data_IF_103979123542
#
_entry.id   IF_103979123542
#
_cell.length_a   1.000
_cell.length_b   1.000
_cell.length_c   1.000
_cell.angle_alpha   90.00
_cell.angle_beta   90.00
_cell.angle_gamma   90.00
#
_symmetry.space_group_name_H-M   'P 1'
#
loop_
_entity.id
_entity.type
_entity.pdbx_description
1 polymer ?
#
# COMPACT_ATOMS: atom_id res chain seq x y z
N UNK A 1 -12.45 -27.60 -27.55
CA UNK A 1 -11.48 -27.04 -26.96
C UNK A 1 -11.96 -25.54 -26.73
N UNK A 2 -12.28 -25.07 -25.72
CA UNK A 2 -12.22 -23.33 -25.32
C UNK A 2 -10.61 -22.95 -25.39
N UNK A 3 -10.26 -22.09 -26.48
CA UNK A 3 -9.59 -21.32 -26.58
C UNK A 3 -9.45 -20.65 -25.12
N UNK A 4 -8.93 -20.63 -24.16
CA UNK A 4 -8.35 -19.83 -23.00
C UNK A 4 -7.79 -18.38 -23.99
N UNK A 5 -8.68 -16.94 -24.70
CA UNK A 5 -7.63 -16.26 -24.51
C UNK A 5 -7.16 -15.67 -23.04
N UNK A 6 -5.86 -16.01 -23.18
CA UNK A 6 -4.60 -15.41 -22.11
C UNK A 6 -4.50 -13.95 -23.09
N UNK A 7 -5.47 -12.89 -22.56
CA UNK A 7 -5.22 -11.02 -22.67
C UNK A 7 -3.64 -11.32 -21.91
N UNK A 8 -2.90 -11.67 -23.02
CA UNK A 8 -1.26 -11.14 -22.70
C UNK A 8 -1.47 -9.86 -22.56
N UNK A 9 -0.84 -9.28 -21.33
CA UNK A 9 -0.42 -7.76 -21.45
C UNK A 9 1.18 -7.72 -21.56
N UNK A 10 1.30 -7.47 -23.46
CA UNK A 10 2.57 -6.72 -23.42
C UNK A 10 2.70 -5.68 -21.90
N UNK A 11 3.67 -6.16 -21.40
CA UNK A 11 4.54 -4.84 -21.13
C UNK A 11 5.07 -4.14 -22.14
N UNK A 12 4.50 -2.99 -22.24
CA UNK A 12 5.04 -2.30 -23.57
C UNK A 12 6.29 -1.55 -23.08
N UNK A 13 7.20 -2.29 -23.42
CA UNK A 13 8.44 -1.75 -23.17
C UNK A 13 8.83 -0.82 -24.74
N UNK A 14 8.55 0.29 -24.20
CA UNK A 14 8.98 1.49 -25.35
C UNK A 14 9.94 2.09 -25.29
N UNK A 15 10.45 1.59 -26.54
CA UNK A 15 11.91 2.27 -26.67
C UNK A 15 11.86 3.78 -26.90
N UNK A 16 12.80 4.74 -26.13
CA UNK A 16 13.07 6.20 -26.08
C UNK A 16 14.63 6.14 -26.97
N UNK A 17 14.17 6.21 -28.70
CA UNK A 17 15.38 6.45 -29.32
C UNK A 17 15.49 7.85 -28.96
N UNK A 18 16.67 7.97 -28.05
CA UNK A 18 17.70 9.50 -27.96
C UNK A 18 18.81 9.58 -29.09
N UNK A 19 18.79 9.74 -30.40
CA UNK A 19 19.83 9.69 -31.26
C UNK A 19 20.74 10.82 -30.00
N UNK A 20 21.99 10.83 -29.91
CA UNK A 20 23.25 11.05 -29.31
C UNK A 20 24.10 11.32 -30.52
N UNK A 21 24.68 12.39 -30.70
CA UNK A 21 26.47 12.56 -32.10
C UNK A 21 27.42 12.07 -31.33
N UNK A 22 28.15 11.10 -31.74
CA UNK A 22 28.93 10.59 -31.70
C UNK A 22 30.01 11.47 -31.21
N UNK A 23 30.84 11.36 -29.62
CA UNK A 23 32.23 12.17 -29.52
C UNK A 23 32.94 10.41 -28.45
N UNK A 24 33.90 9.83 -29.38
CA UNK A 24 34.68 9.33 -28.44
C UNK A 24 35.85 10.22 -28.26
N UNK A 25 36.83 9.94 -27.09
CA UNK A 25 36.84 8.99 -26.19
C UNK A 25 38.11 9.53 -24.99
N UNK A 26 37.30 9.36 -23.95
CA UNK A 26 38.82 8.91 -22.82
C UNK A 26 37.88 8.28 -21.49
N UNK A 27 38.56 7.33 -21.01
CA UNK A 27 38.35 6.32 -20.03
C UNK A 27 39.02 7.57 -19.16
N UNK A 28 37.98 7.89 -17.64
CA UNK A 28 38.83 7.26 -16.49
C UNK A 28 37.68 6.66 -15.12
N UNK A 29 38.00 5.87 -14.60
CA UNK A 29 37.60 4.50 -14.12
C UNK A 29 37.15 5.50 -12.64
N UNK A 30 35.93 6.11 -12.52
CA UNK A 30 35.51 6.14 -11.00
C UNK A 30 33.93 5.97 -10.35
N UNK A 31 34.29 4.87 -9.15
CA UNK A 31 32.93 4.71 -9.07
C UNK A 31 31.95 5.65 -9.04
N UNK A 32 30.65 4.98 -9.83
CA UNK A 32 29.32 5.98 -9.48
C UNK A 32 29.28 5.79 -8.05
N UNK A 33 28.97 6.33 -7.35
CA UNK A 33 27.98 6.74 -6.45
C UNK A 33 26.66 6.98 -6.50
N UNK A 34 25.69 5.94 -6.68
CA UNK A 34 24.02 5.93 -7.29
C UNK A 34 23.88 7.10 -6.12
N UNK A 35 24.05 8.55 -6.47
CA UNK A 35 23.13 9.50 -6.48
C UNK A 35 21.10 9.34 -6.69
N UNK A 36 20.65 9.34 -5.65
CA UNK A 36 19.25 9.35 -6.20
C UNK A 36 19.11 10.66 -6.89
N UNK A 37 18.95 10.85 -7.92
CA UNK A 37 18.33 11.99 -9.03
C UNK A 37 16.75 12.05 -8.31
N UNK A 38 17.06 13.63 -8.01
CA UNK A 38 15.88 14.49 -7.64
C UNK A 38 15.24 14.33 -8.81
N UNK A 39 13.67 14.22 -8.53
CA UNK A 39 13.03 14.06 -10.28
C UNK A 39 13.40 15.06 -11.18
N UNK A 40 13.24 15.32 -12.17
CA UNK A 40 13.76 16.53 -13.41
C UNK A 40 12.46 17.51 -13.13
N UNK A 41 12.00 18.53 -13.51
CA UNK A 41 11.36 19.44 -13.42
C UNK A 41 9.94 18.62 -14.73
N UNK A 42 10.59 17.89 -15.20
CA UNK A 42 9.35 17.06 -16.30
C UNK A 42 8.41 16.17 -15.67
N UNK A 43 9.23 15.47 -14.48
CA UNK A 43 8.87 14.42 -13.60
C UNK A 43 8.26 14.95 -12.65
N UNK A 44 8.38 16.15 -12.44
CA UNK A 44 7.38 16.71 -11.10
C UNK A 44 6.34 17.03 -11.82
N UNK A 45 6.28 17.86 -12.88
CA UNK A 45 4.71 17.89 -13.54
C UNK A 45 4.03 17.05 -13.83
N UNK A 46 4.26 15.42 -14.25
CA UNK A 46 3.69 15.02 -14.71
C UNK A 46 3.06 14.80 -13.18
N UNK A 47 4.10 14.08 -12.20
CA UNK A 47 3.69 13.60 -10.54
C UNK A 47 2.34 14.60 -10.24
N UNK A 48 2.63 15.83 -10.12
CA UNK A 48 1.69 16.44 -9.97
C UNK A 48 -0.22 16.38 -10.92
N UNK A 49 0.06 16.25 -11.84
CA UNK A 49 -0.95 16.02 -12.41
C UNK A 49 -1.19 14.80 -12.53
N UNK A 50 -0.46 13.15 -12.67
CA UNK A 50 -1.04 12.28 -12.00
C UNK A 50 -1.89 11.96 -10.83
N UNK A 51 -0.96 12.80 -9.22
CA UNK A 51 -1.24 12.41 -8.36
C UNK A 51 -2.71 13.01 -8.06
N UNK A 52 -3.15 14.29 -8.75
CA UNK A 52 -4.77 15.31 -8.42
C UNK A 52 -5.59 13.82 -9.18
N UNK A 53 -5.24 12.91 -10.31
CA UNK A 53 -6.50 12.34 -10.88
C UNK A 53 -6.51 10.85 -9.97
N UNK A 54 -5.12 10.71 -9.28
CA UNK A 54 -5.14 8.88 -9.41
C UNK A 54 -5.92 9.29 -7.32
N UNK A 55 -5.92 10.51 -6.44
CA UNK A 55 -6.42 10.35 -5.23
C UNK A 55 -7.98 10.56 -6.23
N UNK A 56 -8.78 11.51 -7.07
CA UNK A 56 -10.35 11.19 -7.43
C UNK A 56 -10.69 10.02 -7.97
N UNK A 57 -9.61 9.37 -8.98
CA UNK A 57 -10.05 7.94 -9.17
C UNK A 57 -9.41 6.31 -7.80
N UNK A 58 -9.26 7.08 -7.05
CA UNK A 58 -8.81 5.79 -6.13
C UNK A 58 -10.04 5.97 -4.86
N UNK A 59 -10.22 7.30 -4.50
CA UNK A 59 -11.26 7.60 -4.02
C UNK A 59 -12.80 7.26 -4.45
N UNK A 60 -13.13 7.15 -5.62
CA UNK A 60 -14.02 6.66 -6.54
C UNK A 60 -14.11 5.18 -6.47
N UNK A 61 -13.28 4.72 -6.55
CA UNK A 61 -12.98 3.22 -6.83
C UNK A 61 -12.38 2.24 -5.27
N UNK A 62 -12.08 3.38 -4.60
CA UNK A 62 -11.43 2.24 -3.30
C UNK A 62 -10.21 1.48 -3.79
N UNK A 63 -9.54 2.33 -4.20
CA UNK A 63 -8.06 1.38 -4.24
C UNK A 63 -7.18 2.91 -3.81
N UNK A 64 -5.74 2.68 -3.54
CA UNK A 64 -4.62 3.13 -3.34
C UNK A 64 -4.07 4.03 -4.33
N UNK A 65 -4.08 5.28 -3.94
CA UNK A 65 -3.39 6.85 -4.97
C UNK A 65 -1.93 5.75 -5.08
N UNK A 66 -1.15 5.85 -4.38
CA UNK A 66 0.23 5.30 -4.59
C UNK A 66 0.84 4.49 -5.58
N UNK A 67 -0.40 3.41 -5.61
CA UNK A 67 -0.28 2.57 -6.55
C UNK A 67 -0.56 3.23 -7.85
N UNK A 68 -1.64 3.45 -7.74
CA UNK A 68 -2.17 4.17 -9.20
C UNK A 68 -1.05 5.22 -10.15
N UNK A 69 -0.61 5.85 -9.04
CA UNK A 69 0.39 6.43 -9.83
C UNK A 69 1.93 5.98 -10.24
N UNK A 70 2.41 5.12 -9.11
CA UNK A 70 3.68 4.28 -9.41
C UNK A 70 3.39 3.13 -10.79
N UNK A 71 1.75 2.56 -11.23
CA UNK A 71 1.36 2.35 -12.37
C UNK A 71 1.30 3.04 -13.52
N UNK A 72 1.21 4.34 -13.19
CA UNK A 72 0.86 5.33 -14.19
C UNK A 72 2.86 5.88 -14.36
N UNK A 73 3.42 5.63 -13.74
CA UNK A 73 4.63 5.94 -14.26
C UNK A 73 5.86 4.64 -14.81
N UNK A 74 5.36 3.59 -13.99
CA UNK A 74 6.00 2.16 -14.97
C UNK A 74 5.38 2.39 -16.60
N UNK A 75 3.73 2.41 -16.52
CA UNK A 75 3.42 2.02 -17.61
C UNK A 75 3.79 3.08 -18.78
N UNK A 76 3.88 4.28 -18.52
CA UNK A 76 3.92 5.51 -19.13
C UNK A 76 4.83 5.66 -19.60
N UNK A 77 6.05 5.59 -18.96
CA UNK A 77 7.68 6.14 -18.45
C UNK A 77 7.22 7.50 -18.48
N UNK A 78 7.01 7.67 -17.15
CA UNK A 78 6.84 9.15 -16.91
C UNK A 78 5.64 10.23 -17.59
N UNK A 79 5.36 9.50 -18.46
CA UNK A 79 3.97 10.07 -19.52
C UNK A 79 4.69 10.18 -20.83
N UNK A 80 5.96 9.96 -20.93
CA UNK A 80 6.61 10.47 -22.31
C UNK A 80 6.40 9.29 -23.15
N UNK A 81 5.75 7.99 -23.15
CA UNK A 81 5.56 7.11 -24.19
C UNK A 81 4.71 7.84 -25.35
N UNK A 82 4.58 6.91 -26.19
CA UNK A 82 3.74 7.76 -27.57
C UNK A 82 2.27 7.73 -26.97
N UNK A 83 2.30 6.50 -27.02
CA UNK A 83 0.58 5.98 -26.44
C UNK A 83 -0.03 6.80 -24.78
N UNK A 84 1.06 7.58 -24.40
CA UNK A 84 0.58 8.58 -23.21
C UNK A 84 0.36 9.91 -23.96
N UNK A 85 1.33 9.99 -24.63
CA UNK A 85 1.27 11.43 -25.61
C UNK A 85 0.09 11.67 -26.47
N UNK A 86 0.17 10.45 -27.47
CA UNK A 86 -1.20 10.45 -28.44
C UNK A 86 -2.34 10.06 -28.13
N UNK A 87 -2.74 9.29 -27.00
CA UNK A 87 -3.92 8.70 -26.72
C UNK A 87 -3.92 8.99 -25.25
N UNK A 88 -3.46 9.63 -24.35
CA UNK A 88 -3.79 9.85 -22.80
C UNK A 88 -3.78 8.36 -22.36
N UNK A 89 -3.19 7.52 -22.83
CA UNK A 89 -3.20 6.26 -22.27
C UNK A 89 -1.75 5.82 -21.63
N UNK A 90 -2.15 5.85 -20.18
CA UNK A 90 -1.05 5.93 -19.02
C UNK A 90 -0.65 4.50 -18.29
N UNK A 91 -1.93 3.69 -19.15
CA UNK A 91 -1.68 2.21 -18.34
C UNK A 91 -1.41 0.97 -19.15
N UNK A 92 -1.69 1.52 -20.43
CA UNK A 92 -1.56 0.18 -21.46
C UNK A 92 -3.12 -0.45 -21.60
N UNK A 93 -4.22 0.34 -21.76
CA UNK A 93 -5.17 -0.03 -22.16
C UNK A 93 -5.52 -0.91 -23.02
N UNK A 94 -5.44 -2.01 -23.56
CA UNK A 94 -5.91 -2.27 -25.00
C UNK A 94 -7.61 -2.05 -25.22
N UNK A 95 -7.58 -1.60 -26.43
CA UNK A 95 -9.52 -1.55 -27.00
C UNK A 95 -9.68 -3.18 -27.14
N UNK A 96 -10.42 -3.42 -25.82
CA UNK A 96 -11.19 -4.58 -26.41
C UNK A 96 -12.30 -4.46 -27.11
N UNK A 97 -13.01 -5.77 -27.42
CA UNK A 97 -14.44 -5.61 -28.32
C UNK A 97 -15.32 -4.58 -27.44
N UNK A 98 -15.65 -4.76 -26.01
CA UNK A 98 -16.31 -4.20 -25.43
C UNK A 98 -15.87 -2.53 -24.93
N UNK A 99 -15.14 -1.99 -25.94
CA UNK A 99 -14.74 -0.85 -25.75
C UNK A 99 -15.38 0.35 -26.86
N UNK A 100 -15.93 1.47 -26.74
CA UNK A 100 -16.89 1.86 -27.81
C UNK A 100 -15.85 3.33 -27.65
N UNK A 101 -15.11 3.53 -27.12
CA UNK A 101 -14.50 4.96 -27.35
C UNK A 101 -13.51 4.77 -28.39
N UNK A 102 -12.92 5.87 -28.29
CA UNK A 102 -11.46 6.53 -29.81
C UNK A 102 -10.62 5.66 -29.65
N UNK A 103 -10.13 5.05 -30.25
CA UNK A 103 -8.53 4.25 -30.75
C UNK A 103 -7.45 4.88 -30.84
N UNK A 104 -6.53 4.57 -30.53
CA UNK A 104 -4.91 4.35 -30.47
C UNK A 104 -4.26 3.16 -31.44
N UNK A 105 -3.81 3.03 -32.79
CA UNK A 105 -3.40 1.91 -32.95
C UNK A 105 -1.93 2.00 -33.45
N UNK A 106 -1.01 0.77 -33.09
CA UNK A 106 0.10 1.11 -33.09
C UNK A 106 0.66 -0.08 -32.56
N UNK A 107 2.13 0.08 -32.82
CA UNK A 107 3.06 -1.65 -32.74
C UNK A 107 3.42 -1.52 -31.51
N UNK A 108 3.02 -2.51 -30.86
CA UNK A 108 3.29 -3.24 -29.02
C UNK A 108 4.30 -4.40 -29.28
N UNK A 109 5.14 -4.27 -28.08
CA UNK A 109 6.28 -5.44 -28.08
C UNK A 109 5.41 -6.65 -27.17
N UNK A 110 4.80 -7.57 -27.49
CA UNK A 110 4.30 -8.82 -27.00
C UNK A 110 5.77 -9.67 -26.44
N UNK A 111 5.11 -10.55 -25.54
CA UNK A 111 5.82 -11.70 -24.99
C UNK A 111 5.41 -13.16 -25.04
N UNK A 112 5.81 -14.06 -25.24
CA UNK A 112 5.32 -15.61 -25.80
C UNK A 112 5.78 -16.46 -24.28
N UNK A 113 4.79 -17.43 -23.88
CA UNK A 113 5.07 -18.29 -22.66
C UNK A 113 6.96 -18.50 -22.35
N UNK A 114 7.70 -18.09 -23.36
CA UNK A 114 8.87 -18.40 -23.21
C UNK A 114 9.50 -17.48 -22.98
N UNK A 115 9.45 -16.19 -22.93
CA UNK A 115 10.10 -15.11 -22.82
C UNK A 115 10.50 -14.31 -23.92
N UNK A 116 10.18 -14.99 -25.27
CA UNK A 116 10.92 -14.55 -26.19
C UNK A 116 9.67 -13.30 -27.02
N UNK A 117 10.14 -11.71 -26.95
CA UNK A 117 9.70 -10.78 -27.57
C UNK A 117 9.59 -10.67 -29.01
N UNK A 118 8.24 -10.35 -28.95
CA UNK A 118 7.98 -9.87 -30.53
C UNK A 118 7.22 -8.74 -30.82
N UNK A 119 7.00 -8.24 -31.32
CA UNK A 119 5.88 -6.63 -32.00
C UNK A 119 4.65 -7.37 -32.88
N UNK A 120 3.35 -7.17 -32.53
CA UNK A 120 2.56 -6.31 -33.28
C UNK A 120 1.52 -5.62 -33.08
N UNK A 121 1.07 -5.32 -33.97
CA UNK A 121 -0.09 -3.90 -34.25
C UNK A 121 -1.57 -4.09 -32.93
N UNK A 122 -1.89 -3.74 -32.70
CA UNK A 122 -2.64 -3.07 -31.73
C UNK A 122 -3.51 -2.10 -31.19
N UNK A 123 -4.62 -2.06 -31.11
CA UNK A 123 -5.82 -1.09 -30.81
C UNK A 123 -5.60 -0.45 -29.38
N UNK A 124 -5.56 0.65 -28.62
CA UNK A 124 -5.23 0.51 -27.59
C UNK A 124 -6.79 1.78 -27.24
N UNK A 125 -6.70 1.78 -25.99
CA UNK A 125 -8.02 2.91 -25.68
C UNK A 125 -7.42 4.15 -25.74
N UNK A 126 -8.20 5.12 -26.60
CA UNK A 126 -7.95 6.67 -26.59
C UNK A 126 -8.43 7.25 -25.51
N UNK A 127 -7.92 8.13 -24.70
CA UNK A 127 -8.78 8.77 -23.92
C UNK A 127 -8.46 10.67 -24.07
N UNK A 128 -9.71 11.09 -23.82
CA UNK A 128 -9.62 12.69 -23.90
C UNK A 128 -8.89 13.33 -22.80
N UNK A 129 -8.55 12.58 -21.74
CA UNK A 129 -7.45 13.36 -20.61
C UNK A 129 -6.88 12.10 -19.78
N UNK A 130 -6.18 12.43 -18.94
CA UNK A 130 -5.55 11.68 -17.68
C UNK A 130 -6.17 11.29 -16.80
N UNK A 131 -7.73 12.48 -16.99
CA UNK A 131 -9.00 11.56 -15.42
C UNK A 131 -9.24 10.71 -16.07
N UNK A 132 -9.69 10.48 -17.39
CA UNK A 132 -10.15 9.21 -18.29
C UNK A 132 -9.34 7.87 -18.15
N UNK A 133 -8.28 8.41 -17.83
CA UNK A 133 -7.18 6.91 -18.04
C UNK A 133 -7.18 6.68 -16.79
N UNK A 134 -7.29 7.51 -16.02
CA UNK A 134 -7.15 6.81 -13.80
C UNK A 134 -8.13 6.74 -13.96
N UNK A 135 -9.89 6.91 -14.27
CA UNK A 135 -10.92 6.66 -13.82
C UNK A 135 -11.16 5.11 -14.30
N UNK A 136 -10.66 4.84 -15.61
CA UNK A 136 -10.38 3.79 -16.54
C UNK A 136 -9.55 2.41 -15.70
N UNK A 137 -8.51 3.11 -15.07
CA UNK A 137 -7.74 2.00 -14.49
C UNK A 137 -8.31 1.73 -12.99
N UNK A 138 -8.79 2.52 -12.20
CA UNK A 138 -9.36 2.42 -10.88
C UNK A 138 -11.13 1.54 -11.36
N UNK A 139 -11.47 1.83 -12.45
CA UNK A 139 -12.66 0.91 -12.49
C UNK A 139 -12.25 -0.58 -12.76
N UNK A 140 -10.93 -0.87 -13.79
CA UNK A 140 -10.62 -2.19 -13.80
C UNK A 140 -10.28 -3.03 -12.65
N UNK A 141 -9.29 -2.14 -11.74
CA UNK A 141 -9.18 -2.40 -10.90
C UNK A 141 -10.09 -2.30 -9.05
N UNK A 142 -10.87 -2.16 -9.57
CA UNK A 142 -12.49 -2.42 -8.37
C UNK A 142 -13.32 -3.15 -9.46
N UNK A 143 -13.74 -3.26 -10.53
CA UNK A 143 -14.82 -3.78 -11.15
C UNK A 143 -13.80 -5.52 -12.12
N UNK A 144 -12.70 -6.06 -11.99
CA UNK A 144 -12.05 -6.79 -12.39
C UNK A 144 -12.05 -6.95 -13.51
N UNK A 145 -12.38 -8.18 -14.36
CA UNK A 145 -12.71 -8.42 -16.20
C UNK A 145 -13.73 -8.91 -15.84
N UNK A 146 -14.26 -8.81 -17.15
CA UNK A 146 -15.71 -9.57 -17.26
C UNK A 146 -15.62 -11.50 -17.43
N UNK A 147 -14.53 -11.97 -16.93
CA UNK A 147 -14.39 -13.47 -16.64
C UNK A 147 -13.91 -13.80 -15.21
N UNK A 148 -13.39 -12.64 -14.63
CA UNK A 148 -12.69 -12.57 -12.84
C UNK A 148 -13.21 -11.05 -12.75
N UNK A 149 -14.30 -10.85 -12.31
CA UNK A 149 -14.51 -9.99 -11.23
C UNK A 149 -14.15 -9.51 -10.07
N UNK A 150 -12.93 -10.62 -9.25
CA UNK A 150 -12.25 -10.39 -8.02
C UNK A 150 -10.79 -10.26 -8.75
N UNK A 151 -10.60 -10.61 -9.85
CA UNK A 151 -9.35 -10.19 -10.10
C UNK A 151 -7.95 -9.40 -9.46
N UNK A 152 -8.78 -8.50 -9.30
CA UNK A 152 -7.96 -6.93 -8.26
C UNK A 152 -7.73 -7.13 -7.48
N UNK A 153 -8.40 -7.90 -6.55
CA UNK A 153 -9.34 -7.88 -5.09
C UNK A 153 -8.45 -7.60 -4.45
N UNK A 154 -7.08 -8.12 -4.47
CA UNK A 154 -6.03 -7.81 -3.72
C UNK A 154 -5.53 -6.49 -3.59
N UNK A 155 -5.79 -5.64 -4.33
CA UNK A 155 -5.54 -4.13 -4.43
C UNK A 155 -6.65 -3.27 -3.56
N UNK A 156 -7.69 -3.60 -3.22
CA UNK A 156 -8.78 -2.62 -2.74
C UNK A 156 -8.10 -2.43 -1.55
N UNK A 157 -8.84 -0.85 -0.92
CA UNK A 157 -8.44 -0.52 -0.10
C UNK A 157 -8.80 -1.18 1.18
N UNK A 158 -9.70 -1.80 1.25
CA UNK A 158 -10.24 -2.52 2.58
C UNK A 158 -9.78 -3.83 2.43
N UNK A 159 -9.01 -4.51 1.54
CA UNK A 159 -8.48 -6.06 1.71
C UNK A 159 -6.98 -5.42 1.72
N UNK A 160 -6.30 -4.65 1.25
CA UNK A 160 -4.83 -4.46 1.37
C UNK A 160 -4.25 -3.58 2.42
N UNK A 161 -4.04 -4.16 3.35
CA UNK A 161 -3.46 -3.53 4.27
C UNK A 161 -1.92 -2.38 4.39
N UNK A 162 -1.53 -2.29 3.11
CA UNK A 162 -0.50 -1.86 2.67
C UNK A 162 0.00 -1.70 1.25
N UNK A 163 0.39 -0.70 0.86
CA UNK A 163 1.24 -0.66 -0.77
C UNK A 163 1.46 -1.63 -0.96
N UNK A 164 2.43 -2.34 -0.62
CA UNK A 164 3.35 -3.08 -0.78
C UNK A 164 2.13 -4.98 -1.31
N UNK A 165 1.22 -5.01 0.10
CA UNK A 165 0.01 -6.05 -0.40
C UNK A 165 -0.70 -5.82 -1.67
N UNK A 166 -0.68 -4.87 -1.84
CA UNK A 166 -1.61 -4.64 -3.32
C UNK A 166 -0.34 -4.74 -4.34
N UNK A 167 0.52 -3.97 -4.36
CA UNK A 167 1.32 -4.07 -5.67
C UNK A 167 1.84 -5.67 -5.61
N UNK A 168 2.00 -6.45 -4.82
CA UNK A 168 2.12 -7.52 -4.66
C UNK A 168 1.09 -8.63 -5.79
N UNK A 169 -0.43 -8.24 -5.01
CA UNK A 169 -1.27 -8.46 -5.68
C UNK A 169 -1.85 -8.33 -7.39
N UNK A 170 -0.75 -7.08 -7.63
CA UNK A 170 -0.59 -6.92 -9.08
C UNK A 170 0.24 -8.14 -10.36
N UNK A 171 1.75 -8.37 -9.29
CA UNK A 171 2.60 -9.19 -10.08
C UNK A 171 1.36 -10.46 -10.63
N UNK A 172 2.27 -10.52 -11.56
CA UNK A 172 1.15 -12.00 -12.30
C UNK A 172 -0.31 -11.82 -12.47
N UNK A 173 -0.98 -10.48 -12.11
CA UNK A 173 -2.15 -10.81 -12.26
C UNK A 173 -2.19 -9.42 -13.49
N UNK A 174 -1.73 -8.47 -13.20
CA UNK A 174 -1.76 -7.22 -14.05
C UNK A 174 -0.45 -7.21 -15.43
N UNK A 175 0.47 -7.47 -14.73
CA UNK A 175 1.56 -7.79 -15.85
C UNK A 175 2.55 -9.37 -15.48
N UNK A 176 2.88 -9.76 -16.47
CA UNK A 176 3.85 -10.86 -16.56
C UNK A 176 4.86 -10.96 -15.80
N UNK A 177 5.55 -9.79 -15.42
CA UNK A 177 6.42 -9.29 -15.07
C UNK A 177 6.96 -10.01 -13.74
N UNK A 178 7.36 -11.21 -13.20
CA UNK A 178 7.62 -11.44 -11.91
C UNK A 178 8.26 -10.17 -11.24
N UNK A 179 8.77 -9.21 -11.48
CA UNK A 179 9.56 -8.11 -10.94
C UNK A 179 8.65 -7.07 -10.85
N UNK A 180 7.32 -6.92 -10.99
CA UNK A 180 6.26 -5.74 -11.07
C UNK A 180 6.15 -4.90 -9.91
N UNK A 181 5.91 -5.72 -8.59
CA UNK A 181 5.97 -4.99 -7.44
C UNK A 181 7.00 -4.36 -6.86
N UNK A 182 8.06 -5.40 -7.69
CA UNK A 182 9.25 -3.96 -6.99
C UNK A 182 9.62 -2.73 -7.97
N UNK A 183 9.03 -2.68 -9.20
CA UNK A 183 9.04 -1.16 -10.02
C UNK A 183 8.33 -1.06 -8.96
N UNK A 184 6.93 -1.10 -8.87
CA UNK A 184 5.97 0.10 -8.30
C UNK A 184 6.50 0.14 -6.85
N UNK A 185 7.23 -0.90 -6.07
CA UNK A 185 7.37 0.10 -4.62
C UNK A 185 8.99 0.62 -4.51
N UNK A 186 9.46 0.95 -5.50
CA UNK A 186 11.06 1.52 -5.56
C UNK A 186 10.29 3.11 -5.99
N UNK A 187 9.14 3.72 -6.65
CA UNK A 187 8.49 4.88 -7.07
C UNK A 187 7.77 5.02 -5.76
N UNK A 188 7.20 4.05 -5.50
CA UNK A 188 6.31 4.49 -4.36
C UNK A 188 7.44 4.92 -3.01
N UNK A 189 8.36 4.27 -2.55
CA UNK A 189 9.68 4.61 -1.45
C UNK A 189 9.98 6.04 -2.06
N UNK A 190 10.52 5.68 -3.24
CA UNK A 190 11.59 6.80 -3.66
C UNK A 190 10.95 8.64 -3.93
N UNK A 191 9.42 8.47 -3.71
CA UNK A 191 8.73 9.47 -4.28
C UNK A 191 7.68 9.86 -3.24
N UNK A 192 7.93 9.28 -1.74
CA UNK A 192 7.04 9.24 -0.90
C UNK A 192 5.68 9.25 -1.20
N UNK A 193 4.95 8.35 -2.22
CA UNK A 193 3.86 8.55 -2.60
C UNK A 193 2.75 8.25 -1.86
N UNK A 194 2.83 7.50 -0.56
CA UNK A 194 1.76 7.46 0.26
C UNK A 194 1.21 8.26 0.80
N UNK A 195 2.44 9.25 1.06
CA UNK A 195 1.60 10.73 1.46
C UNK A 195 0.21 11.03 0.37
N UNK A 196 -0.36 10.56 -0.59
CA UNK A 196 -1.27 10.38 -1.33
C UNK A 196 -2.71 9.70 -0.77
N UNK A 197 -1.95 8.59 0.23
CA UNK A 197 -3.25 7.44 0.16
C UNK A 197 -3.78 7.85 1.39
N UNK A 198 -5.30 7.39 1.35
CA UNK A 198 -5.84 7.76 2.48
C UNK A 198 -5.72 6.83 3.68
N UNK A 199 -5.71 7.50 5.06
CA UNK A 199 -5.80 6.60 6.32
C UNK A 199 -7.20 5.93 6.44
N UNK A 200 -6.41 4.62 6.61
CA UNK A 200 -7.32 3.74 7.16
C UNK A 200 -7.51 3.57 8.70
N UNK A 201 -8.20 3.23 9.79
CA UNK A 201 -8.11 2.99 10.83
C UNK A 201 -9.25 1.94 11.32
N UNK A 202 -8.90 1.14 12.35
CA UNK A 202 -9.67 -0.01 12.73
C UNK A 202 -10.17 0.70 14.14
N UNK A 203 -11.38 0.47 14.37
CA UNK A 203 -12.02 1.34 15.95
C UNK A 203 -13.20 0.88 16.51
N UNK A 204 -13.52 0.97 17.43
CA UNK A 204 -14.89 0.38 17.80
C UNK A 204 -15.64 1.73 18.33
N UNK A 205 -16.48 2.39 17.94
CA UNK A 205 -17.32 3.54 18.40
C UNK A 205 -18.68 3.56 18.26
N UNK A 206 -19.55 4.09 18.70
CA UNK A 206 -21.00 4.20 18.58
C UNK A 206 -21.17 5.48 18.16
N UNK A 207 -21.82 5.49 17.06
CA UNK A 207 -22.04 6.83 16.23
C UNK A 207 -23.16 6.82 16.41
N UNK A 208 -24.06 8.18 15.99
CA UNK A 208 -25.98 7.99 16.06
C UNK A 208 -25.91 8.75 14.60
N UNK A 209 -26.69 8.01 13.28
CA UNK A 209 -26.42 8.61 12.10
C UNK A 209 -27.81 9.67 11.94
N UNK A 210 -26.75 10.93 11.47
CA UNK A 210 -27.54 11.67 11.67
C UNK A 210 -29.17 12.01 10.28
N UNK A 211 -28.72 10.80 9.63
CA UNK A 211 -30.11 11.23 8.50
C UNK A 211 -30.39 9.76 8.06
N UNK A 212 -31.33 9.37 7.65
CA UNK A 212 -31.18 8.31 6.35
C UNK A 212 -30.44 8.12 5.46
N UNK A 213 -29.69 6.59 5.04
CA UNK A 213 -28.73 7.13 3.87
C UNK A 213 -29.05 4.99 4.08
N UNK A 214 -28.21 4.71 2.54
CA UNK A 214 -28.03 3.15 2.40
C UNK A 214 -26.72 3.01 3.09
N UNK A 215 -26.61 1.94 2.82
CA UNK A 215 -25.17 1.16 3.16
C UNK A 215 -24.78 0.62 2.20
N UNK A 216 -23.64 0.24 1.92
CA UNK A 216 -22.58 0.05 0.61
C UNK A 216 -21.61 -1.32 1.13
N UNK A 217 -21.76 -2.37 0.05
CA UNK A 217 -21.09 -3.46 0.30
C UNK A 217 -19.49 -3.14 0.10
N UNK A 218 -18.75 -1.50 -1.07
CA UNK A 218 -17.50 -1.28 -0.43
C UNK A 218 -17.66 -0.51 -0.25
N UNK A 219 -15.96 0.56 0.25
CA UNK A 219 -15.73 1.82 0.02
C UNK A 219 -15.63 2.44 -0.17
N UNK A 220 -16.35 2.73 -1.81
CA UNK A 220 -15.91 3.62 -3.23
C UNK A 220 -17.29 4.36 -3.04
N UNK A 221 -17.43 4.95 -4.04
CA UNK A 221 -18.54 6.07 -4.35
C UNK A 221 -19.87 5.33 -4.67
N UNK A 222 -20.93 5.44 -4.17
CA UNK A 222 -22.39 5.32 -4.57
C UNK A 222 -22.52 4.71 -5.84
N UNK A 223 -22.59 5.38 -7.02
CA UNK A 223 -22.33 5.13 -8.07
C UNK A 223 -21.33 4.15 -8.47
N UNK A 224 -20.73 3.33 -8.11
CA UNK A 224 -19.71 2.06 -7.90
C UNK A 224 -20.36 0.84 -6.93
N UNK A 225 -20.52 1.19 -5.72
CA UNK A 225 -21.13 0.81 -4.83
C UNK A 225 -22.43 -0.07 -5.19
N UNK A 226 -22.56 -1.57 -4.68
CA UNK A 226 -23.85 -1.71 -4.57
C UNK A 226 -24.87 -1.18 -3.14
N UNK A 227 -25.67 -1.29 -2.96
CA UNK A 227 -26.56 -0.70 -1.78
C UNK A 227 -26.87 -2.14 -0.88
N UNK A 228 -26.65 -2.73 0.01
CA UNK A 228 -26.90 -3.68 0.68
C UNK A 228 -27.93 -3.43 2.27
N UNK A 229 -28.23 -2.61 2.44
CA UNK A 229 -28.98 -2.25 3.50
C UNK A 229 -28.94 -0.92 3.99
N UNK A 230 -29.32 -0.67 4.87
CA UNK A 230 -29.61 0.85 5.34
C UNK A 230 -29.41 1.37 6.62
N UNK A 231 -29.06 2.92 6.98
CA UNK A 231 -30.09 3.31 8.30
C UNK A 231 -30.37 4.59 8.64
N UNK A 232 -31.11 4.60 10.25
CA UNK A 232 -32.23 5.56 9.63
C UNK A 232 -31.96 6.82 10.70
N UNK A 233 -32.31 7.84 10.42
CA UNK A 233 -31.82 8.92 11.36
C UNK A 233 -32.04 8.79 12.51
N UNK A 234 -31.42 9.14 13.91
CA UNK A 234 -31.64 8.56 14.99
C UNK A 234 -30.46 7.66 15.41
N UNK A 235 -30.54 6.17 15.04
CA UNK A 235 -29.94 5.33 14.67
C UNK A 235 -28.38 5.03 15.30
N UNK A 236 -28.08 4.27 16.69
CA UNK A 236 -27.17 4.06 17.11
C UNK A 236 -26.58 2.80 16.04
N UNK A 237 -25.08 3.07 15.59
CA UNK A 237 -24.31 2.17 15.40
C UNK A 237 -23.09 1.93 15.49
N UNK A 238 -22.69 0.84 15.23
CA UNK A 238 -21.04 0.42 16.10
C UNK A 238 -20.15 0.61 14.55
N UNK A 239 -19.67 1.50 14.33
CA UNK A 239 -18.23 1.73 13.31
C UNK A 239 -16.97 1.16 13.54
N UNK A 240 -16.40 0.14 13.03
CA UNK A 240 -15.03 -0.68 13.43
C UNK A 240 -14.35 -0.17 12.22
N UNK A 241 -14.56 0.33 11.29
CA UNK A 241 -13.25 0.90 10.18
C UNK A 241 -13.98 2.41 9.76
N UNK A 242 -12.69 3.10 9.69
CA UNK A 242 -12.82 4.38 8.98
C UNK A 242 -11.59 4.48 8.30
N UNK A 243 -12.07 5.00 6.86
CA UNK A 243 -11.15 5.50 5.88
C UNK A 243 -11.21 6.85 5.56
N UNK A 244 -10.05 7.64 6.00
CA UNK A 244 -10.30 9.29 5.34
C UNK A 244 -9.56 9.48 4.50
N UNK A 245 -9.93 9.97 3.59
CA UNK A 245 -9.59 10.76 2.54
C UNK A 245 -8.77 11.72 2.68
N UNK A 246 -8.06 12.51 1.55
CA UNK A 246 -7.13 14.39 1.64
C UNK A 246 -7.78 15.23 1.56
N UNK A 247 -8.90 14.80 1.42
CA UNK A 247 -10.23 16.22 1.60
C UNK A 247 -10.83 16.06 2.77
N UNK A 248 -10.38 15.41 3.61
CA UNK A 248 -11.27 15.26 5.01
C UNK A 248 -12.59 14.59 5.06
N UNK A 249 -12.76 14.01 3.65
CA UNK A 249 -14.16 13.21 3.76
C UNK A 249 -13.77 11.58 3.92
N UNK A 250 -14.41 10.90 3.94
CA UNK A 250 -14.36 9.35 4.84
C UNK A 250 -15.26 8.67 4.61
N UNK A 251 -15.18 7.16 4.72
CA UNK A 251 -15.89 5.95 4.73
C UNK A 251 -16.13 5.08 5.99
N UNK A 252 -17.13 4.71 6.65
CA UNK A 252 -16.94 4.24 7.47
C UNK A 252 -17.59 2.86 7.24
N UNK A 253 -16.56 1.83 7.56
CA UNK A 253 -17.72 0.29 8.09
C UNK A 253 -18.88 0.20 9.47
N UNK A 254 -19.98 0.28 9.14
CA UNK A 254 -20.79 0.08 10.23
C UNK A 254 -20.72 -1.62 10.34
N UNK A 255 -20.85 -2.39 11.94
CA UNK A 255 -20.31 -3.51 12.08
C UNK A 255 -21.83 -4.31 11.17
N UNK A 256 -21.72 -5.26 10.65
CA UNK A 256 -22.44 -6.40 9.92
C UNK A 256 -23.18 -5.43 8.71
N UNK A 257 -22.97 -4.11 8.75
CA UNK A 257 -24.24 -3.36 7.86
C UNK A 257 -23.76 -3.13 6.33
N UNK A 258 -22.17 -2.91 6.34
CA UNK A 258 -21.50 -2.07 5.50
C UNK A 258 -21.17 -0.83 5.22
N UNK A 259 -20.79 -0.18 4.24
CA UNK A 259 -19.64 1.08 4.34
C UNK A 259 -21.16 2.30 4.27
N UNK A 260 -20.75 3.04 4.90
CA UNK A 260 -21.33 4.50 4.50
C UNK A 260 -20.49 6.10 4.28
N UNK A 261 -20.84 6.48 3.90
CA UNK A 261 -20.15 7.85 3.83
C UNK A 261 -19.77 8.49 5.00
N UNK A 262 -18.91 8.99 5.86
CA UNK A 262 -18.88 9.55 7.25
C UNK A 262 -19.64 10.82 7.49
N UNK A 263 -19.98 11.80 6.63
CA UNK A 263 -21.30 13.02 6.69
C UNK A 263 -22.79 11.98 7.29
N UNK A 264 -23.14 10.76 7.14
CA UNK A 264 -24.09 10.49 7.46
C UNK A 264 -24.04 10.67 9.08
N UNK A 265 -23.32 10.26 9.42
CA UNK A 265 -22.76 9.78 10.63
C UNK A 265 -22.56 11.02 11.80
N UNK A 266 -23.51 11.46 12.78
CA UNK A 266 -22.87 12.85 13.63
C UNK A 266 -21.53 12.37 14.31
N UNK A 267 -20.38 13.40 14.77
CA UNK A 267 -19.12 13.79 15.51
C UNK A 267 -19.65 13.37 16.67
N UNK A 268 -20.84 13.32 17.31
CA UNK A 268 -21.44 13.36 18.55
C UNK A 268 -21.21 11.81 19.04
N UNK A 269 -19.94 11.35 18.87
CA UNK A 269 -19.07 10.12 19.47
C UNK A 269 -18.88 10.00 20.86
N UNK A 270 -19.80 9.44 21.19
CA UNK A 270 -19.36 8.82 22.79
C UNK A 270 -18.69 7.60 22.83
N UNK A 271 -17.47 7.60 23.18
CA UNK A 271 -16.63 6.67 23.04
C UNK A 271 -17.33 5.42 24.51
N UNK A 272 -17.60 4.40 23.78
CA UNK A 272 -18.29 3.42 24.71
C UNK A 272 -17.35 3.20 25.92
N UNK A 273 -17.48 4.01 27.08
CA UNK A 273 -16.35 3.78 28.33
C UNK A 273 -16.87 1.73 28.37
N UNK A 274 -16.10 1.44 29.46
CA UNK A 274 -16.50 0.11 30.06
C UNK A 274 -16.15 -1.08 28.76
N UNK A 275 -15.49 -1.98 29.13
CA UNK A 275 -14.52 -2.92 29.07
C UNK A 275 -14.50 -4.21 27.80
N UNK A 276 -14.12 -3.97 27.04
CA UNK A 276 -14.52 -5.88 26.53
C UNK A 276 -13.72 -6.96 26.71
N UNK A 277 -13.44 -6.85 27.97
CA UNK A 277 -12.80 -8.02 29.14
C UNK A 277 -12.54 -9.81 28.11
N UNK A 278 -13.31 -10.04 27.25
CA UNK A 278 -13.04 -10.90 26.37
C UNK A 278 -12.78 -10.75 24.92
N UNK A 279 -11.90 -11.81 24.68
CA UNK A 279 -11.63 -11.54 22.81
C UNK A 279 -13.01 -11.99 22.16
N UNK A 280 -13.82 -11.53 21.03
CA UNK A 280 -14.83 -11.80 20.81
C UNK A 280 -14.74 -13.05 20.60
N UNK A 281 -15.72 -14.17 21.08
CA UNK A 281 -15.85 -15.73 20.53
C UNK A 281 -15.54 -16.02 18.99
N UNK A 282 -16.02 -14.97 18.02
CA UNK A 282 -15.66 -14.88 16.80
C UNK A 282 -14.95 -14.59 15.42
N UNK A 283 -13.71 -14.27 16.93
CA UNK A 283 -12.64 -13.45 15.47
C UNK A 283 -11.44 -14.41 15.21
N UNK A 284 -11.54 -14.67 13.88
CA UNK A 284 -10.30 -15.36 13.47
C UNK A 284 -9.14 -14.88 13.86
N UNK A 285 -7.83 -15.74 14.16
CA UNK A 285 -6.43 -14.94 13.84
C UNK A 285 -6.15 -14.21 13.47
N UNK A 286 -5.15 -13.54 13.47
CA UNK A 286 -3.93 -12.86 12.52
C UNK A 286 -2.53 -12.91 12.82
N UNK A 287 -2.00 -14.26 12.81
CA UNK A 287 -0.97 -14.25 12.92
C UNK A 287 0.24 -13.05 11.94
N UNK A 288 0.78 -12.75 12.70
CA UNK A 288 1.72 -12.04 12.98
C UNK A 288 3.27 -12.08 13.55
N UNK A 289 4.47 -11.89 12.97
CA UNK A 289 5.36 -11.64 12.68
C UNK A 289 6.19 -11.07 14.17
N UNK A 290 5.96 -11.76 15.55
CA UNK A 290 6.94 -10.56 16.67
C UNK A 290 7.97 -10.55 15.77
N UNK A 291 8.95 -9.25 16.11
CA UNK A 291 10.01 -8.90 15.73
C UNK A 291 10.70 -8.60 16.78
N UNK A 292 10.63 -8.33 18.40
CA UNK A 292 11.23 -8.07 19.38
C UNK A 292 10.61 -8.67 20.81
N UNK A 293 11.16 -9.14 21.94
CA UNK A 293 10.38 -9.53 23.06
C UNK A 293 9.66 -8.37 23.90
N UNK A 294 8.52 -9.01 23.64
CA UNK A 294 7.24 -8.87 23.75
C UNK A 294 6.70 -9.11 25.39
N UNK A 295 6.56 -7.51 26.13
CA UNK A 295 5.73 -8.33 28.06
C UNK A 295 4.45 -8.26 27.26
N UNK A 296 3.68 -8.99 28.04
CA UNK A 296 2.29 -8.81 28.33
C UNK A 296 1.48 -7.65 29.02
N UNK A 297 0.63 -7.07 28.61
CA UNK A 297 0.26 -5.86 29.49
C UNK A 297 -1.81 -6.42 29.95
N UNK A 298 -2.32 -6.03 30.70
CA UNK A 298 -3.85 -5.78 31.01
C UNK A 298 -4.21 -5.25 30.31
N UNK A 299 -5.62 -5.09 30.27
CA UNK A 299 -6.38 -3.83 29.55
C UNK A 299 -6.33 -2.11 30.10
N UNK A 300 -5.41 -1.72 31.24
CA UNK A 300 -5.25 -0.99 31.80
C UNK A 300 -3.63 -0.85 31.54
N UNK A 301 -3.09 -1.32 30.94
CA UNK A 301 -1.57 -0.94 30.57
C UNK A 301 -0.75 -1.40 31.77
N UNK A 302 -1.00 -2.26 33.02
CA UNK A 302 -0.15 -2.89 34.00
C UNK A 302 0.30 -3.86 33.13
N UNK A 303 1.81 -3.93 33.78
CA UNK A 303 2.57 -5.36 32.82
C UNK A 303 1.79 -6.43 33.82
N UNK A 304 1.68 -7.61 33.44
CA UNK A 304 1.23 -8.58 34.17
C UNK A 304 3.01 -9.53 34.04
N UNK A 305 2.88 -9.83 35.51
CA UNK A 305 4.13 -10.53 36.26
C UNK A 305 4.11 -11.67 35.86
N UNK A 306 5.66 -12.11 35.12
CA UNK A 306 5.75 -13.36 34.70
C UNK A 306 6.02 -13.86 33.15
N UNK A 307 4.60 -12.66 32.47
CA UNK A 307 4.31 -13.01 31.12
C UNK A 307 4.71 -12.39 30.04
N UNK A 308 5.45 -13.22 28.97
CA UNK A 308 6.01 -12.23 28.12
C UNK A 308 6.56 -13.40 26.79
N UNK A 309 6.24 -12.68 25.47
CA UNK A 309 6.99 -13.50 24.09
C UNK A 309 8.22 -13.02 23.97
N UNK A 310 9.13 -13.99 23.81
CA UNK A 310 10.28 -14.18 23.87
C UNK A 310 10.43 -14.33 21.70
N UNK A 311 10.86 -13.63 21.36
CA UNK A 311 11.77 -13.92 20.14
C UNK A 311 12.76 -14.76 20.53
N UNK A 312 13.22 -16.12 19.10
CA UNK A 312 14.38 -16.44 19.22
C UNK A 312 15.06 -15.80 17.93
N UNK A 313 16.97 -16.15 18.62
CA UNK A 313 17.51 -15.46 17.86
C UNK A 313 18.01 -16.38 16.50
N UNK A 314 17.68 -17.34 16.63
CA UNK A 314 17.69 -18.66 15.66
C UNK A 314 16.88 -18.65 14.30
N UNK A 315 15.33 -18.06 14.38
CA UNK A 315 14.68 -17.75 13.18
C UNK A 315 14.15 -17.01 13.49
N UNK A 316 14.49 -15.87 13.92
CA UNK A 316 14.36 -14.32 13.34
C UNK A 316 13.32 -13.99 13.43
N UNK A 317 12.49 -14.68 14.42
CA UNK A 317 11.44 -13.79 15.10
C UNK A 317 10.37 -15.07 15.66
N UNK A 318 9.18 -14.62 15.96
CA UNK A 318 8.15 -15.98 16.82
C UNK A 318 6.84 -15.07 15.86
N UNK A 319 6.02 -16.06 15.06
CA UNK A 319 4.39 -16.25 14.67
C UNK A 319 3.95 -16.07 16.38
N UNK A 320 3.25 -15.16 16.31
CA UNK A 320 2.01 -15.04 17.08
C UNK A 320 0.96 -14.91 16.49
N UNK A 321 -0.76 -15.22 17.21
CA UNK A 321 -1.82 -14.80 17.04
C UNK A 321 -2.13 -13.59 17.91
N UNK A 322 -2.90 -12.45 16.82
CA UNK A 322 -3.31 -11.17 17.47
C UNK A 322 -4.76 -11.59 16.85
N UNK A 323 -5.50 -10.78 17.71
CA UNK A 323 -6.37 -10.44 17.50
C UNK A 323 -7.77 -9.10 18.25
N UNK A 324 -7.37 -7.93 16.77
CA UNK A 324 -7.30 -6.91 16.73
C UNK A 324 -6.43 -6.12 17.43
N UNK A 325 -6.51 -4.74 17.91
CA UNK A 325 -5.89 -3.91 18.58
C UNK A 325 -6.64 -2.97 19.45
N UNK A 326 -6.08 -2.70 20.41
CA UNK A 326 -6.26 -1.97 21.67
C UNK A 326 -5.36 -0.39 21.91
N UNK A 327 -5.63 0.58 21.80
CA UNK A 327 -4.78 1.71 22.28
C UNK A 327 -5.23 1.68 23.76
N UNK A 328 -3.78 1.61 24.43
CA UNK A 328 -3.87 1.80 25.84
C UNK A 328 -2.69 3.02 26.52
N UNK A 329 -3.20 4.13 26.94
CA UNK A 329 -2.76 5.13 27.89
C UNK A 329 -1.92 5.85 26.46
N UNK A 330 -2.27 5.82 24.98
CA UNK A 330 -1.92 6.71 23.95
C UNK A 330 -0.94 5.67 23.18
N UNK A 331 -0.22 4.29 23.20
CA UNK A 331 0.07 3.17 22.65
C UNK A 331 -0.76 2.22 22.03
N UNK A 332 -0.54 1.71 21.01
CA UNK A 332 -1.03 0.72 20.32
C UNK A 332 -0.56 -0.77 20.72
N UNK A 333 -1.27 -1.20 21.34
CA UNK A 333 -0.98 -2.96 21.63
C UNK A 333 -1.99 -4.00 20.26
N UNK A 334 -1.60 -5.14 20.34
CA UNK A 334 -2.41 -5.87 19.71
C UNK A 334 -2.62 -6.75 21.15
N UNK A 335 -4.39 -7.18 20.98
CA UNK A 335 -4.48 -8.72 21.68
C UNK A 335 -3.91 -9.64 21.41
N UNK A 336 -3.81 -10.01 22.21
CA UNK A 336 -3.21 -11.56 22.20
C UNK A 336 -3.68 -12.87 22.59
N UNK A 337 -4.54 -12.52 23.62
CA UNK A 337 -5.70 -13.13 24.35
C UNK A 337 -6.46 -12.60 25.52
N UNK A 338 -7.29 -13.58 26.78
CA UNK A 338 -8.03 -12.92 27.55
C UNK A 338 -7.40 -11.48 28.11
N UNK A 339 -7.62 -10.19 28.26
CA UNK A 339 -7.09 -9.31 28.85
C UNK A 339 -5.57 -9.05 28.69
N UNK A 340 -5.22 -9.63 27.78
CA UNK A 340 -3.59 -9.50 27.18
C UNK A 340 -3.34 -9.04 26.10
N UNK A 341 -2.64 -8.10 26.54
CA UNK A 341 -1.91 -7.10 25.95
C UNK A 341 -0.48 -6.80 25.03
N UNK A 342 0.12 -7.16 24.00
CA UNK A 342 1.15 -6.69 23.90
C UNK A 342 2.20 -5.16 22.78
N UNK A 343 2.76 -4.53 22.76
CA UNK A 343 3.04 -3.36 22.51
C UNK A 343 2.94 -3.54 21.08
N UNK A 344 1.97 -3.04 19.72
CA UNK A 344 2.60 -2.97 18.46
C UNK A 344 3.32 -2.44 17.95
N UNK A 345 4.39 -1.90 18.67
CA UNK A 345 5.68 -1.42 18.15
C UNK A 345 7.03 -2.46 18.14
N UNK A 346 5.95 -3.49 18.54
CA UNK A 346 6.93 -5.08 18.82
C UNK A 346 7.15 -5.87 17.76
N UNK A 347 6.24 -5.57 17.16
CA UNK A 347 5.48 -6.52 16.41
C UNK A 347 5.69 -5.82 14.53
N UNK A 348 4.88 -3.94 14.53
CA UNK A 348 4.55 -3.36 13.00
C UNK A 348 5.63 -2.63 13.59
N UNK A 349 6.68 -2.35 14.54
CA UNK A 349 7.59 -1.00 14.71
C UNK A 349 7.21 0.10 14.47
N UNK A 350 8.17 1.11 15.46
CA UNK A 350 8.16 2.19 15.60
C UNK A 350 8.75 3.25 14.32
N UNK A 351 8.18 3.89 13.28
CA UNK A 351 9.72 4.79 13.01
C UNK A 351 9.97 5.58 13.32
N UNK A 352 11.63 5.59 13.04
CA UNK A 352 12.20 7.08 13.39
C UNK A 352 12.88 7.26 12.57
N UNK A 353 13.09 8.45 12.42
CA UNK A 353 14.51 9.23 11.73
C UNK A 353 15.46 9.10 11.95
N UNK A 354 16.51 8.22 10.83
CA UNK A 354 18.13 8.86 11.13
C UNK A 354 18.84 10.39 10.70
N UNK A 355 19.72 10.36 11.97
CA UNK A 355 20.59 12.19 11.93
C UNK A 355 21.83 11.96 10.94
N UNK A 356 22.27 10.39 10.78
CA UNK A 356 23.14 10.47 9.89
C UNK A 356 23.18 9.12 9.12
N UNK A 357 24.02 9.14 8.07
CA UNK A 357 23.73 7.60 7.25
C UNK A 357 24.45 6.30 8.26
N UNK A 358 23.80 5.27 8.40
CA UNK A 358 24.08 4.47 9.43
C UNK A 358 24.09 3.17 8.60
N UNK A 359 25.34 2.44 8.91
CA UNK A 359 25.46 1.04 8.45
C UNK A 359 24.30 0.05 9.14
N UNK A 360 23.98 -1.35 8.65
CA UNK A 360 23.23 -2.28 9.58
C UNK A 360 24.24 -3.39 10.16
N UNK A 361 23.66 -4.01 10.97
CA UNK A 361 24.95 -4.45 12.25
C UNK A 361 24.07 -5.96 12.39
N UNK A 362 25.11 -7.20 12.58
CA UNK A 362 23.97 -8.23 12.89
C UNK A 362 23.63 -8.31 14.59
N UNK A 363 23.07 -9.82 15.00
CA UNK A 363 23.13 -10.11 16.34
C UNK A 363 24.48 -9.80 17.15
N UNK A 364 25.47 -10.02 16.75
CA UNK A 364 26.64 -10.51 17.23
C UNK A 364 27.33 -8.86 16.93
N UNK A 365 26.92 -7.73 16.58
CA UNK A 365 27.31 -6.47 16.37
C UNK A 365 28.55 -5.76 15.44
N UNK A 366 28.57 -7.21 14.12
CA UNK A 366 29.52 -7.39 13.13
C UNK A 366 28.59 -6.34 12.19
N UNK A 367 29.37 -5.40 11.64
CA UNK A 367 28.52 -4.09 10.66
C UNK A 367 28.64 -5.38 9.67
N UNK A 368 27.73 -4.77 8.71
CA UNK A 368 27.65 -5.19 7.01
C UNK A 368 27.92 -3.84 6.35
N UNK A 369 29.36 -4.23 5.87
CA UNK A 369 29.61 -3.16 5.17
C UNK A 369 28.88 -2.86 3.57
N UNK A 370 27.92 -3.40 3.22
CA UNK A 370 27.20 -3.49 2.23
C UNK A 370 25.81 -2.72 2.36
N UNK A 371 25.41 -2.76 3.40
CA UNK A 371 23.91 -2.78 3.86
C UNK A 371 23.59 -1.25 4.72
N UNK A 372 23.14 -0.29 4.35
CA UNK A 372 23.28 1.12 4.98
C UNK A 372 21.68 1.98 4.75
N UNK A 373 21.56 2.29 5.76
CA UNK A 373 20.47 3.25 5.55
C UNK A 373 20.67 4.95 5.58
N UNK A 374 20.22 5.34 4.66
CA UNK A 374 20.73 6.96 4.69
C UNK A 374 20.31 7.68 5.74
N UNK A 375 21.06 9.15 6.25
CA UNK A 375 20.46 9.88 6.45
C UNK A 375 19.29 10.58 6.18
N UNK A 376 18.46 11.12 7.26
CA UNK A 376 16.88 11.31 7.37
C UNK A 376 15.61 10.32 6.47
N UNK A 377 16.61 9.41 6.67
CA UNK A 377 15.07 7.96 6.37
C UNK A 377 14.27 7.49 7.46
N UNK A 378 13.31 7.33 6.94
CA UNK A 378 12.52 6.73 8.15
C UNK A 378 12.58 5.48 8.37
N UNK A 379 13.02 4.78 9.66
CA UNK A 379 13.29 3.15 9.50
C UNK A 379 12.28 2.57 10.49
N UNK A 380 11.63 1.93 10.76
CA UNK A 380 11.02 1.07 11.64
C UNK A 380 11.57 0.38 12.52
N UNK A 381 11.30 0.67 13.83
CA UNK A 381 12.58 0.19 14.92
C UNK A 381 11.59 -0.87 16.49
N UNK A 382 11.64 -2.37 16.07
CA UNK A 382 11.15 -3.19 17.04
C UNK A 382 11.36 -2.71 18.15
N UNK A 383 10.50 -2.16 19.15
CA UNK A 383 11.01 -2.50 20.41
C UNK A 383 11.73 -1.45 21.09
N UNK A 384 12.36 -1.99 22.14
CA UNK A 384 13.57 -0.83 22.74
C UNK A 384 14.48 -1.18 22.57
N UNK A 385 15.55 -0.02 22.56
CA UNK A 385 17.23 -0.53 22.13
C UNK A 385 17.99 -1.88 23.14
N UNK A 386 18.44 -2.59 22.20
CA UNK A 386 18.76 -3.49 23.06
C UNK A 386 20.65 -3.02 22.79
N UNK A 387 21.81 -3.71 23.91
CA UNK A 387 22.90 -3.47 24.06
C UNK A 387 23.54 -4.89 23.29
N UNK A 388 24.71 -4.75 22.47
CA UNK A 388 25.47 -5.34 21.60
C UNK A 388 26.73 -4.64 22.07
N UNK A 389 27.55 -5.54 22.49
CA UNK A 389 29.27 -5.09 22.82
C UNK A 389 29.18 -3.74 23.37
N UNK A 390 28.52 -3.60 24.36
CA UNK A 390 28.60 -2.34 25.22
C UNK A 390 27.92 -0.93 24.70
N UNK A 391 27.19 -1.14 23.11
CA UNK A 391 26.61 -0.06 21.91
C UNK A 391 25.24 -0.68 22.33
N UNK A 392 24.13 0.49 21.96
CA UNK A 392 23.03 0.54 22.15
C UNK A 392 22.45 0.44 20.57
N UNK A 393 21.44 -0.40 20.03
CA UNK A 393 21.07 -0.27 19.15
C UNK A 393 19.57 -1.06 19.13
N UNK A 394 18.45 -0.35 17.70
CA UNK A 394 17.71 -0.70 17.41
C UNK A 394 17.73 -1.72 16.74
N UNK A 395 16.25 -2.49 17.01
CA UNK A 395 16.23 -4.01 16.06
C UNK A 395 15.40 -3.39 14.94
N UNK A 396 15.90 -3.13 13.45
CA UNK A 396 15.13 -2.83 12.59
C UNK A 396 14.79 -3.72 11.41
N UNK A 397 15.29 -5.03 11.74
CA UNK A 397 14.53 -5.96 11.06
C UNK A 397 15.22 -7.59 11.45
N UNK A 398 15.03 -8.82 11.02
CA UNK A 398 15.07 -9.82 11.17
C UNK A 398 16.81 -10.23 11.26
N UNK A 399 17.35 -10.18 12.38
CA UNK A 399 19.39 -10.45 12.72
C UNK A 399 19.67 -8.93 12.58
N UNK A 400 18.95 -7.75 12.11
CA UNK A 400 19.25 -6.14 12.03
C UNK A 400 19.41 -5.02 12.55
N UNK A 401 20.34 -4.80 12.79
CA UNK A 401 20.38 -3.85 13.62
C UNK A 401 21.18 -2.25 13.06
N UNK A 402 20.65 -1.35 13.68
CA UNK A 402 21.13 0.08 13.64
C UNK A 402 20.86 1.10 15.19
N UNK A 403 22.51 1.52 15.01
CA UNK A 403 23.39 2.11 16.52
C UNK A 403 22.07 3.20 16.94
N UNK A 404 21.31 2.84 18.00
CA UNK A 404 20.71 4.07 19.01
C UNK A 404 21.03 5.34 18.67
N UNK A 405 22.63 5.93 18.64
CA UNK A 405 22.78 6.92 18.64
C UNK A 405 22.86 7.95 17.10
N UNK A 406 22.37 6.69 15.87
CA UNK A 406 22.54 7.36 14.76
C UNK A 406 20.94 7.63 14.37
N UNK A 407 19.83 7.36 15.44
CA UNK A 407 18.47 8.51 15.11
C UNK A 407 18.36 9.36 15.95
N UNK A 408 17.20 10.48 15.53
CA UNK A 408 16.68 11.28 16.07
C UNK A 408 16.21 11.60 17.67
#
# INVERSE_FOLDING_TARGET
>A
MKKRLLTSFAAAAMLTSVAVPAVNTTMMNQASSQRVSAATADQTAFLNKAAKQAVKAAKKYGTLPSVMIAQAITESGWGKSGLAVNANNLFGMKADSSWTGETYTTKTREEDKNGKSYYITAAFRKYPSFEQSFEDNGSKLRNGVSWDPLRYKGTWIENASTYASATKALTGTYATDSKYDRALNSHITSLNLTKYDPVTINTTRTYTAGKDSSTYNWPTAPSVAKAIGSVKAGEKVVVTKIITFHDGSSRMYIDGRGWVNGSVLDKSSSATKEPVTQAPKNVKPVSKNLMHNAYVYDQNGKKLKGKMFKTSDENGGKWINTYGTKTIKGKTYYRVGENEYIAAGNIDGTLKFLKKTSYVYNQYGNRDNNLKHKKHSQIATYGSAITINGKKYYKVGIRQYVKKSNFM
#
